data_IF_774258503247
#
_entry.id   IF_774258503247
#
_cell.length_a   1.000
_cell.length_b   1.000
_cell.length_c   1.000
_cell.angle_alpha   90.00
_cell.angle_beta   90.00
_cell.angle_gamma   90.00
#
_symmetry.space_group_name_H-M   'P 1'
#
loop_
_entity.id
_entity.type
_entity.pdbx_description
1 polymer ?
#
# COMPACT_ATOMS: atom_id res chain seq x y z
N UNK A 1 -6.04 -13.97 8.14
CA UNK A 1 -6.49 -12.30 7.17
C UNK A 1 -7.61 -11.90 7.63
N UNK A 2 -8.57 -12.79 8.28
CA UNK A 2 -9.79 -11.59 8.67
C UNK A 2 -9.15 -10.99 10.07
N UNK A 3 -8.18 -11.45 11.12
CA UNK A 3 -7.84 -11.29 12.10
C UNK A 3 -6.73 -9.88 11.51
N UNK A 4 -6.04 -9.83 10.52
CA UNK A 4 -5.50 -8.68 9.85
C UNK A 4 -6.15 -7.53 9.69
N UNK A 5 -7.18 -7.69 8.59
CA UNK A 5 -8.16 -6.94 8.13
C UNK A 5 -8.95 -6.36 9.55
N UNK A 6 -9.67 -7.21 10.48
CA UNK A 6 -10.24 -6.58 11.65
C UNK A 6 -9.33 -5.47 12.13
N UNK A 7 -7.69 -6.01 12.75
CA UNK A 7 -6.88 -4.99 12.85
C UNK A 7 -7.00 -3.83 12.40
N UNK A 8 -6.80 -3.88 11.35
CA UNK A 8 -6.90 -2.43 10.11
C UNK A 8 -7.93 -1.69 10.79
N UNK A 9 -8.94 -2.29 10.57
CA UNK A 9 -10.16 -2.04 10.45
C UNK A 9 -10.52 -1.16 12.42
N UNK A 10 -10.20 -1.51 13.09
CA UNK A 10 -9.79 -1.57 14.64
C UNK A 10 -8.91 -0.28 14.84
N UNK A 11 -7.72 -0.24 14.29
CA UNK A 11 -6.64 0.46 14.63
C UNK A 11 -7.33 1.94 13.74
N UNK A 12 -7.86 2.14 12.94
CA UNK A 12 -8.33 3.17 11.61
C UNK A 12 -9.15 3.99 12.36
N UNK A 13 -10.71 3.08 12.90
CA UNK A 13 -11.73 3.94 13.94
C UNK A 13 -11.91 4.16 14.81
N UNK A 14 -10.77 3.03 15.61
CA UNK A 14 -10.89 3.24 17.35
C UNK A 14 -10.29 4.86 17.89
N UNK A 15 -12.10 5.41 18.29
CA UNK A 15 -12.22 6.19 18.96
C UNK A 15 -12.77 7.44 17.93
N UNK A 16 -12.86 6.89 16.88
CA UNK A 16 -14.01 7.80 15.63
C UNK A 16 -14.85 7.70 15.75
N UNK A 17 -15.84 8.70 15.59
CA UNK A 17 -17.42 8.66 15.25
C UNK A 17 -17.34 8.54 13.86
N UNK A 18 -17.81 7.34 13.30
CA UNK A 18 -17.99 7.86 11.48
C UNK A 18 -19.42 8.55 11.12
N UNK A 19 -19.89 9.14 12.02
CA UNK A 19 -21.08 9.89 11.68
C UNK A 19 -20.72 11.01 11.60
N UNK A 20 -19.74 11.47 12.59
CA UNK A 20 -19.18 13.20 12.94
C UNK A 20 -18.09 13.41 11.53
N UNK A 21 -18.89 14.60 11.13
CA UNK A 21 -17.89 15.03 10.06
C UNK A 21 -16.77 15.58 10.48
N UNK A 22 -16.61 16.39 11.57
CA UNK A 22 -15.26 16.64 12.38
C UNK A 22 -14.64 15.47 12.19
N UNK A 23 -14.58 14.49 12.51
CA UNK A 23 -13.45 12.89 12.46
C UNK A 23 -13.58 12.66 11.25
N UNK A 24 -13.99 12.72 10.01
CA UNK A 24 -13.50 11.96 8.84
C UNK A 24 -12.40 12.87 8.49
N UNK A 25 -11.62 14.08 8.69
CA UNK A 25 -10.25 14.08 7.90
C UNK A 25 -9.20 13.44 9.42
N UNK A 26 -9.45 13.36 10.12
CA UNK A 26 -8.60 12.65 11.10
C UNK A 26 -8.57 10.73 10.83
N UNK A 27 -9.61 10.32 10.60
CA UNK A 27 -9.87 9.19 9.78
C UNK A 27 -8.81 8.90 8.37
N UNK A 28 -9.13 10.10 7.61
CA UNK A 28 -8.13 9.97 6.72
C UNK A 28 -7.03 9.82 6.71
N UNK A 29 -6.47 10.43 7.74
CA UNK A 29 -4.80 10.82 8.02
C UNK A 29 -4.52 9.49 8.35
N UNK A 30 -5.22 8.82 9.53
CA UNK A 30 -4.73 7.94 9.94
C UNK A 30 -4.73 6.68 9.24
N UNK A 31 -5.83 6.15 8.33
CA UNK A 31 -5.52 5.50 7.65
C UNK A 31 -4.52 5.43 5.97
N UNK A 32 -3.99 6.83 6.33
CA UNK A 32 -2.86 6.62 5.32
C UNK A 32 -1.65 6.33 5.84
N UNK A 33 -1.48 6.88 7.44
CA UNK A 33 -0.47 6.29 7.70
C UNK A 33 -0.62 4.87 8.36
N UNK A 34 -1.54 4.58 8.57
CA UNK A 34 -1.86 2.72 8.60
C UNK A 34 -1.41 2.15 7.41
N UNK A 35 -1.97 2.65 6.77
CA UNK A 35 -1.22 2.00 4.89
C UNK A 35 -0.13 2.07 4.64
N UNK A 36 0.47 3.20 4.71
CA UNK A 36 2.80 3.24 4.78
C UNK A 36 2.94 2.49 5.55
N UNK A 37 2.70 2.26 6.78
CA UNK A 37 3.87 1.12 7.88
C UNK A 37 3.03 -0.37 7.32
N UNK A 38 2.19 -0.52 6.08
CA UNK A 38 2.20 -2.26 5.62
C UNK A 38 3.20 -2.06 4.58
N UNK A 39 3.60 -1.02 4.08
CA UNK A 39 4.66 -1.46 3.34
C UNK A 39 5.69 -2.16 3.47
N UNK A 40 6.67 -2.23 4.78
CA UNK A 40 7.89 -3.16 4.97
C UNK A 40 7.48 -4.37 4.86
N UNK A 41 6.15 -5.07 5.68
CA UNK A 41 5.98 -6.09 5.74
C UNK A 41 5.69 -6.59 4.50
N UNK A 42 4.71 -5.90 3.79
CA UNK A 42 4.32 -6.56 2.14
C UNK A 42 5.80 -6.87 1.36
N UNK A 43 6.92 -5.88 1.35
CA UNK A 43 7.84 -6.55 0.55
C UNK A 43 8.86 -7.53 1.18
N UNK A 44 8.96 -7.21 3.07
CA UNK A 44 9.35 -8.57 3.65
C UNK A 44 8.61 -9.75 3.25
N UNK A 45 7.56 -9.80 3.18
CA UNK A 45 6.65 -12.02 2.38
C UNK A 45 6.58 -11.80 1.01
N UNK A 46 7.50 -10.97 0.29
CA UNK A 46 7.86 -11.09 -1.14
C UNK A 46 9.13 -11.85 -1.52
N UNK A 47 10.55 -12.03 -0.81
CA UNK A 47 11.05 -12.07 -0.88
C UNK A 47 11.29 -13.60 -0.85
N UNK A 48 12.20 -14.60 -1.70
CA UNK A 48 12.31 -15.92 -1.74
C UNK A 48 13.30 -16.32 -0.87
N UNK A 49 14.65 -15.05 -0.33
CA UNK A 49 15.03 -15.93 0.76
C UNK A 49 14.16 -14.40 2.44
N UNK A 50 13.65 -14.93 3.07
CA UNK A 50 12.90 -14.27 3.92
C UNK A 50 13.46 -14.41 5.46
N UNK A 51 13.33 -13.34 5.76
CA UNK A 51 13.96 -13.80 7.71
C UNK A 51 12.43 -14.29 8.06
N UNK A 52 11.50 -13.90 7.45
CA UNK A 52 10.09 -14.43 8.17
C UNK A 52 10.21 -15.70 8.21
N UNK A 53 10.39 -16.24 7.45
CA UNK A 53 10.62 -17.77 6.47
C UNK A 53 11.40 -18.90 7.01
N UNK A 54 12.38 -18.12 7.50
CA UNK A 54 13.73 -18.55 7.92
C UNK A 54 13.13 -18.74 9.57
N UNK A 55 12.61 -17.57 10.31
CA UNK A 55 12.49 -17.22 11.57
C UNK A 55 11.52 -18.56 11.96
N UNK A 56 10.02 -18.55 11.41
CA UNK A 56 8.93 -19.20 11.07
C UNK A 56 8.73 -21.00 10.54
N UNK A 57 9.91 -20.71 10.13
CA UNK A 57 9.63 -22.48 9.11
C UNK A 57 8.59 -22.34 7.77
N UNK A 58 8.20 -21.40 7.67
CA UNK A 58 6.90 -21.13 6.25
C UNK A 58 8.05 -21.15 5.06
N UNK A 59 7.24 -22.13 4.26
CA UNK A 59 7.87 -21.79 2.92
C UNK A 59 7.26 -20.67 2.13
N UNK A 60 8.40 -20.41 0.94
CA UNK A 60 8.23 -18.94 -0.09
C UNK A 60 6.59 -18.98 -0.32
N UNK A 61 5.68 -20.33 -0.67
CA UNK A 61 4.60 -20.56 -1.22
C UNK A 61 3.28 -19.64 -0.59
N UNK A 62 3.68 -20.06 0.87
CA UNK A 62 2.38 -19.50 2.16
C UNK A 62 2.82 -18.31 2.23
N UNK A 63 4.12 -17.76 2.19
CA UNK A 63 4.72 -16.12 2.37
C UNK A 63 3.91 -16.01 0.93
N UNK A 64 4.18 -16.08 0.29
CA UNK A 64 3.32 -15.35 -1.39
C UNK A 64 1.94 -14.95 -0.86
N UNK A 65 1.69 -16.21 -0.34
CA UNK A 65 -0.04 -16.14 0.11
C UNK A 65 -0.61 -15.00 0.87
N UNK A 66 0.35 -14.68 1.87
CA UNK A 66 0.14 -13.58 2.50
C UNK A 66 0.75 -12.36 1.86
N UNK A 67 1.70 -12.54 1.43
CA UNK A 67 2.11 -11.31 0.20
C UNK A 67 1.01 -10.06 -0.88
N UNK A 68 0.47 -11.42 -1.09
CA UNK A 68 -0.93 -10.94 -2.11
C UNK A 68 -1.89 -10.94 -0.85
N UNK A 69 -2.58 -11.17 0.11
CA UNK A 69 -3.31 -10.92 1.00
C UNK A 69 -3.50 -9.39 1.57
N UNK A 70 -2.02 -9.02 2.36
CA UNK A 70 -1.55 -7.97 3.01
C UNK A 70 -1.52 -6.38 1.58
N UNK A 71 -0.67 -7.19 0.60
CA UNK A 71 -1.20 -6.13 -0.42
C UNK A 71 -2.95 -5.77 -1.20
N UNK A 72 -3.84 -6.47 -0.82
CA UNK A 72 -5.23 -6.00 -1.04
C UNK A 72 -5.87 -5.09 0.46
N UNK A 73 -4.97 -5.82 1.21
CA UNK A 73 -5.33 -4.99 2.91
C UNK A 73 -5.10 -3.49 2.59
N UNK A 74 -3.65 -3.32 1.87
CA UNK A 74 -3.36 -2.20 1.59
C UNK A 74 -3.66 -1.03 0.78
N UNK A 75 -4.57 -2.00 -0.60
CA UNK A 75 -5.36 -0.95 -1.01
C UNK A 75 -6.66 -0.79 -0.30
N UNK A 76 -7.20 -2.06 0.30
CA UNK A 76 -8.67 -1.62 1.18
C UNK A 76 -8.39 -0.37 2.09
N UNK A 77 -7.38 0.00 2.99
CA UNK A 77 -6.89 0.77 3.36
C UNK A 77 -6.70 1.66 3.07
N UNK A 78 -5.96 1.95 1.88
CA UNK A 78 -5.59 2.99 0.95
C UNK A 78 -7.03 4.00 0.61
N UNK A 79 -8.32 2.55 0.38
CA UNK A 79 -9.64 3.16 -0.20
C UNK A 79 -10.45 3.85 0.52
N UNK A 80 -9.82 3.92 2.05
CA UNK A 80 -10.68 3.99 3.44
C UNK A 80 -9.87 5.50 3.42
N UNK A 81 -8.46 5.59 3.25
CA UNK A 81 -8.11 6.79 3.51
C UNK A 81 -8.79 7.97 1.96
N UNK A 82 -8.48 7.70 0.91
CA UNK A 82 -9.04 8.10 -0.70
C UNK A 82 -10.58 8.49 -0.30
N UNK A 83 -11.33 7.32 0.69
CA UNK A 83 -12.95 7.69 0.66
C UNK A 83 -13.24 8.71 1.54
N UNK A 84 -12.53 8.90 2.63
CA UNK A 84 -12.38 10.02 4.02
C UNK A 84 -12.22 11.12 3.52
N UNK A 85 -10.92 11.37 2.48
CA UNK A 85 -10.54 12.56 1.53
C UNK A 85 -11.95 12.95 0.90
N UNK A 86 -12.67 12.07 -0.18
CA UNK A 86 -13.06 12.54 -0.90
C UNK A 86 -14.52 13.38 0.19
N UNK A 87 -14.98 12.39 0.82
CA UNK A 87 -15.98 12.99 1.73
C UNK A 87 -15.87 14.24 2.23
N UNK A 88 -14.78 14.26 2.71
CA UNK A 88 -14.30 15.37 3.82
C UNK A 88 -14.30 17.33 2.81
N UNK A 89 -13.99 16.56 1.67
CA UNK A 89 -14.29 18.04 0.39
C UNK A 89 -15.70 17.49 -0.75
N UNK A 90 -16.20 16.65 -0.52
CA UNK A 90 -17.59 16.74 -1.31
C UNK A 90 -18.64 17.67 -0.75
N UNK A 91 -18.46 17.57 0.88
CA UNK A 91 -19.61 18.43 1.56
C UNK A 91 -19.17 20.14 1.64
N UNK A 92 -18.09 20.58 0.57
CA UNK A 92 -17.97 21.87 0.39
C UNK A 92 -18.01 22.22 -1.02
N UNK A 93 -18.45 20.98 -2.03
CA UNK A 93 -18.67 20.67 -3.42
C UNK A 93 -16.86 21.26 -3.98
N UNK A 94 -15.97 20.57 -3.09
CA UNK A 94 -14.64 21.08 -3.75
C UNK A 94 -13.93 20.17 -4.27
N UNK A 95 -14.88 19.09 -4.72
CA UNK A 95 -13.31 18.14 -5.12
C UNK A 95 -12.81 18.13 -6.29
N UNK A 96 -13.26 18.57 -7.47
CA UNK A 96 -13.12 18.67 -8.61
C UNK A 96 -11.57 20.01 -8.38
N UNK A 97 -11.66 21.05 -7.84
CA UNK A 97 -10.98 21.51 -7.17
C UNK A 97 -9.82 21.56 -7.17
N UNK A 98 -9.84 20.41 -5.84
CA UNK A 98 -8.60 19.71 -5.35
C UNK A 98 -8.15 19.02 -6.67
N UNK A 99 -8.45 18.15 -7.15
CA UNK A 99 -8.17 17.60 -8.31
C UNK A 99 -7.54 18.11 -8.81
N UNK A 100 -7.76 19.36 -9.54
CA UNK A 100 -7.34 20.16 -10.50
C UNK A 100 -6.08 21.14 -9.97
N UNK A 101 -6.24 21.50 -8.63
CA UNK A 101 -5.02 22.48 -8.16
C UNK A 101 -3.97 22.19 -7.06
N UNK A 102 -4.82 21.34 -6.35
CA UNK A 102 -3.40 20.74 -5.60
C UNK A 102 -2.86 19.54 -5.53
N UNK A 103 -1.54 19.43 -5.60
CA UNK A 103 -0.65 19.27 -6.08
C UNK A 103 -0.37 17.77 -4.82
N UNK A 104 -1.22 17.75 -3.92
CA UNK A 104 -0.96 16.63 -2.92
C UNK A 104 -2.27 15.63 -2.94
N UNK A 105 -3.41 16.12 -3.49
CA UNK A 105 -4.65 15.33 -3.76
C UNK A 105 -4.29 15.10 -5.10
N UNK A 106 -3.13 15.30 -6.33
CA UNK A 106 -3.04 14.76 -7.45
C UNK A 106 -2.20 13.81 -7.48
N UNK A 107 -1.21 13.94 -6.89
CA UNK A 107 0.01 12.69 -6.27
C UNK A 107 -0.43 11.64 -5.27
N UNK A 108 -1.46 11.99 -4.47
CA UNK A 108 -2.11 11.10 -4.04
C UNK A 108 -3.38 10.01 -4.65
N UNK A 109 -3.46 10.73 -5.67
CA UNK A 109 -4.68 10.04 -6.92
C UNK A 109 -3.61 8.99 -7.84
N UNK A 110 -2.64 9.92 -8.12
CA UNK A 110 -1.33 8.66 -8.68
C UNK A 110 -1.14 7.87 -7.70
N UNK A 111 -0.52 7.65 -7.13
CA UNK A 111 -0.22 6.91 -5.95
C UNK A 111 -1.35 5.42 -5.97
N UNK A 112 -2.29 6.16 -5.73
CA UNK A 112 -3.72 4.97 -5.49
C UNK A 112 -4.41 4.44 -6.72
N UNK A 113 -3.76 5.12 -7.79
CA UNK A 113 -3.87 4.72 -8.73
C UNK A 113 -2.79 3.23 -9.63
N UNK A 114 -1.82 3.88 -9.24
CA UNK A 114 -0.45 2.47 -9.56
C UNK A 114 -0.69 1.52 -8.59
N UNK A 115 -1.08 1.67 -7.38
CA UNK A 115 -1.59 0.83 -6.38
C UNK A 115 -2.83 -0.31 -6.60
N UNK A 116 -3.30 0.19 -7.37
CA UNK A 116 -4.98 -0.50 -7.81
C UNK A 116 -4.40 -1.00 -8.87
N UNK A 117 -3.50 -0.47 -9.88
CA UNK A 117 -3.32 -1.50 -11.23
C UNK A 117 -2.09 -2.70 -10.41
N UNK A 118 -1.14 -2.69 -9.29
CA UNK A 118 -0.59 -3.56 -8.92
C UNK A 118 -1.24 -4.75 -8.42
N UNK A 119 -2.28 -4.28 -8.05
CA UNK A 119 -3.11 -5.26 -7.45
C UNK A 119 -4.18 -6.01 -8.67
N UNK A 120 -4.77 -4.99 -9.27
CA UNK A 120 -5.52 -5.75 -10.52
C UNK A 120 -4.46 -7.00 -11.63
N UNK A 121 -3.67 -6.37 -11.77
CA UNK A 121 -2.45 -7.04 -12.79
C UNK A 121 -1.86 -8.16 -12.16
N UNK A 122 -1.87 -8.33 -10.70
CA UNK A 122 -1.20 -9.41 -10.15
C UNK A 122 -2.48 -10.75 -10.04
N UNK A 123 -3.36 -10.17 -9.99
CA UNK A 123 -4.36 -11.71 -10.08
C UNK A 123 -4.11 -12.75 -11.21
N UNK A 124 -4.62 -13.94 -10.70
CA UNK A 124 -4.73 -15.18 -11.24
C UNK A 124 -4.60 -14.88 -12.38
N UNK A 125 -5.71 -15.02 -12.72
CA UNK A 125 -6.31 -14.89 -14.62
C UNK A 125 -5.09 -13.96 -15.45
N UNK A 126 -5.05 -12.84 -14.63
CA UNK A 126 -3.89 -11.79 -15.83
C UNK A 126 -2.77 -12.05 -15.64
N UNK A 127 -2.18 -12.55 -14.52
CA UNK A 127 -0.65 -12.94 -14.59
C UNK A 127 -0.53 -13.78 -14.93
N UNK A 128 -1.47 -15.07 -15.47
CA UNK A 128 -1.28 -16.29 -16.41
C UNK A 128 -1.47 -15.91 -17.81
N UNK A 129 -1.57 -14.87 -18.39
CA UNK A 129 -1.56 -14.44 -19.68
C UNK A 129 -0.12 -14.71 -20.22
N UNK A 130 0.61 -13.74 -19.05
CA UNK A 130 2.09 -13.83 -19.31
C UNK A 130 2.74 -13.46 -18.20
N UNK A 131 3.58 -14.82 -17.30
CA UNK A 131 4.39 -14.30 -16.18
C UNK A 131 5.59 -13.47 -16.53
N UNK A 132 5.99 -13.75 -17.71
CA UNK A 132 7.33 -12.68 -17.75
C UNK A 132 6.80 -11.40 -17.82
N UNK A 133 5.92 -10.84 -18.50
CA UNK A 133 5.19 -9.71 -18.59
C UNK A 133 4.92 -9.27 -17.17
N UNK A 134 4.35 -9.99 -16.40
CA UNK A 134 3.97 -9.88 -15.15
C UNK A 134 4.57 -9.45 -14.19
N UNK A 135 5.86 -10.29 -14.01
CA UNK A 135 6.99 -9.68 -12.81
C UNK A 135 7.81 -9.04 -13.51
N UNK A 136 8.28 -7.85 -14.95
CA UNK A 136 8.34 -6.50 -15.48
C UNK A 136 7.69 -6.01 -14.56
N UNK A 137 6.24 -5.83 -15.34
CA UNK A 137 5.57 -4.94 -15.16
C UNK A 137 5.43 -4.68 -13.61
N UNK A 138 5.17 -5.33 -12.86
CA UNK A 138 5.11 -6.00 -11.50
C UNK A 138 6.60 -5.03 -10.67
N UNK A 139 7.32 -5.20 -11.35
CA UNK A 139 8.43 -4.33 -10.70
C UNK A 139 8.77 -3.11 -11.17
N UNK A 140 8.38 -2.46 -12.28
CA UNK A 140 8.57 -0.97 -12.60
C UNK A 140 7.17 -0.98 -11.85
N UNK A 141 6.39 -1.17 -11.49
CA UNK A 141 5.34 -0.49 -11.23
C UNK A 141 5.28 -0.29 -9.77
N UNK A 142 5.70 -1.31 -8.87
CA UNK A 142 6.43 -0.88 -7.65
C UNK A 142 7.36 0.52 -7.46
N UNK A 143 8.38 0.15 -8.08
CA UNK A 143 9.08 1.29 -8.13
C UNK A 143 8.37 2.99 -8.05
N UNK A 144 7.23 2.57 -9.46
CA UNK A 144 6.78 3.82 -9.60
C UNK A 144 5.69 4.07 -8.39
N UNK A 145 5.02 3.27 -7.75
CA UNK A 145 3.91 3.42 -6.79
C UNK A 145 5.13 3.92 -5.68
N UNK A 146 6.43 3.38 -5.29
CA UNK A 146 7.24 3.92 -4.39
C UNK A 146 7.59 5.52 -4.54
N UNK A 147 8.02 5.98 -5.71
CA UNK A 147 7.99 7.02 -5.94
C UNK A 147 7.07 7.89 -6.06
N UNK A 148 5.99 7.90 -6.46
CA UNK A 148 4.43 8.43 -6.30
C UNK A 148 4.20 8.44 -5.38
N UNK A 149 4.69 7.49 -4.03
CA UNK A 149 4.12 7.56 -2.82
C UNK A 149 5.03 8.55 -2.22
N UNK A 150 6.45 9.09 -2.36
CA UNK A 150 7.36 9.20 -1.89
C UNK A 150 6.80 10.69 -1.94
N UNK A 151 6.52 11.42 -2.88
CA UNK A 151 5.80 12.82 -3.64
C UNK A 151 4.90 13.01 -2.32
N UNK A 152 4.07 12.09 -2.12
CA UNK A 152 2.41 12.33 -1.72
C UNK A 152 2.40 12.09 0.09
N UNK A 153 3.69 11.22 0.71
CA UNK A 153 4.09 11.32 2.32
C UNK A 153 4.97 12.71 2.61
N UNK A 154 4.16 13.17 3.56
CA UNK A 154 5.12 14.41 4.25
C UNK A 154 6.78 13.67 4.65
N UNK A 155 7.85 14.45 4.83
CA UNK A 155 9.33 14.17 4.45
C UNK A 155 9.50 13.20 6.05
N UNK A 156 8.98 13.49 7.23
CA UNK A 156 9.37 12.52 8.33
C UNK A 156 8.67 11.15 8.31
N UNK A 157 7.82 11.10 6.89
CA UNK A 157 7.27 9.74 6.85
C UNK A 157 7.95 9.08 5.89
N UNK A 158 9.05 9.01 5.35
CA UNK A 158 9.79 9.01 4.11
C UNK A 158 10.76 7.62 4.76
N UNK A 159 11.03 7.33 5.97
CA UNK A 159 11.07 6.41 6.98
C UNK A 159 10.38 4.69 6.35
N UNK A 160 8.97 4.93 6.22
CA UNK A 160 8.04 4.31 5.70
C UNK A 160 8.29 3.84 4.24
N UNK A 161 9.14 5.07 3.40
CA UNK A 161 9.32 4.29 2.34
C UNK A 161 10.62 3.96 2.22
N UNK A 162 11.54 4.24 2.54
CA UNK A 162 12.82 3.70 2.80
C UNK A 162 13.57 2.34 3.00
N UNK A 163 12.51 1.38 4.40
CA UNK A 163 12.72 0.39 4.62
C UNK A 163 12.29 -0.64 4.17
N UNK A 164 10.78 -0.92 2.94
CA UNK A 164 10.78 -1.25 1.99
C UNK A 164 11.96 -1.66 1.24
N UNK A 165 12.37 -0.27 0.38
CA UNK A 165 13.76 -0.20 -0.50
C UNK A 165 14.83 -1.12 -0.17
N UNK A 166 15.36 -0.83 1.42
CA UNK A 166 16.28 -1.60 2.31
C UNK A 166 16.07 -2.72 1.53
N UNK A 167 14.89 -3.31 2.65
CA UNK A 167 14.24 -5.04 2.14
C UNK A 167 14.63 -5.46 1.01
N UNK A 168 13.96 -4.80 0.45
CA UNK A 168 14.16 -5.17 -1.47
C UNK A 168 15.67 -5.44 -1.70
N UNK A 169 16.14 -4.10 -1.39
CA UNK A 169 17.52 -4.18 -2.08
C UNK A 169 18.38 -5.77 -1.77
N UNK A 170 18.13 -5.40 -0.34
CA UNK A 170 19.20 -6.79 0.60
C UNK A 170 18.45 -7.70 -0.10
N UNK A 171 17.62 -8.05 -0.03
CA UNK A 171 16.88 -9.78 -1.25
C UNK A 171 17.80 -10.13 -2.28
N UNK A 172 17.97 -8.72 -3.18
CA UNK A 172 18.27 -8.53 -4.75
C UNK A 172 19.75 -8.93 -4.16
N UNK A 173 20.62 -8.23 -3.43
CA UNK A 173 22.01 -8.77 -2.70
C UNK A 173 22.74 -9.70 -2.71
N UNK A 174 21.46 -10.11 -1.73
CA UNK A 174 21.64 -11.91 -1.26
C UNK A 174 21.47 -13.07 -1.99
N UNK A 175 20.82 -12.63 -3.13
CA UNK A 175 20.34 -13.68 -4.63
C UNK A 175 21.35 -13.48 -5.57
N UNK A 176 22.43 -12.26 -5.62
CA UNK A 176 23.32 -12.11 -6.81
C UNK A 176 24.45 -13.09 -5.73
N UNK A 177 25.11 -13.28 -4.92
CA UNK A 177 25.89 -13.35 -3.82
C UNK A 177 25.67 -15.54 -3.69
N UNK A 178 24.63 -15.56 -2.99
CA UNK A 178 24.22 -17.36 -2.82
C UNK A 178 23.50 -17.70 -3.92
#
# INVERSE_FOLDING_TARGET
MVAYIVLIVVCVFYRFNVKDFRDFEDIGYRSGFIAVCQMPLIVLLAGKRNIIGFLSGMGYERLSWFHRWTARALLFTVLIHMGYWFTSWDRYDYIMVKIKTDPLTQKGIAAGGVLLWLVISSFAPIRKLSYEVFVVQHIISWLGFVAALYFHIPDENKIWIWLPLAFWAFDRFVRTIL
#
